data_IF_908689095650
#
_entry.id   IF_908689095650
#
_cell.length_a   1.000
_cell.length_b   1.000
_cell.length_c   1.000
_cell.angle_alpha   90.00
_cell.angle_beta   90.00
_cell.angle_gamma   90.00
#
_symmetry.space_group_name_H-M   'P 1'
#
loop_
_entity.id
_entity.type
_entity.pdbx_description
1 polymer ?
#
# COMPACT_ATOMS: atom_id res chain seq x y z
N UNK A 1 -2.36 -17.97 11.23
CA UNK A 1 -1.17 -17.33 12.35
C UNK A 1 0.17 -17.58 12.45
N UNK A 2 0.88 -16.66 11.91
CA UNK A 2 2.34 -16.74 11.73
C UNK A 2 3.04 -16.63 13.40
N UNK A 3 3.56 -17.95 13.23
CA UNK A 3 4.25 -18.22 14.49
C UNK A 3 5.47 -17.86 14.51
N UNK A 4 6.12 -17.16 13.62
CA UNK A 4 7.17 -16.47 13.80
C UNK A 4 7.69 -15.47 15.27
N UNK A 5 8.64 -15.72 16.15
CA UNK A 5 8.62 -15.63 17.27
C UNK A 5 9.11 -13.87 16.74
N UNK A 6 7.80 -12.97 17.97
CA UNK A 6 8.13 -11.80 17.68
C UNK A 6 9.35 -11.41 18.40
N UNK A 7 10.49 -10.89 18.17
CA UNK A 7 11.44 -11.30 18.74
C UNK A 7 11.60 -9.49 19.60
N UNK A 8 12.10 -9.14 20.87
CA UNK A 8 12.16 -8.15 21.44
C UNK A 8 13.03 -7.17 20.92
N UNK A 9 14.19 -7.82 19.78
CA UNK A 9 15.05 -6.99 18.93
C UNK A 9 13.83 -5.79 18.38
N UNK A 10 12.75 -6.75 17.17
CA UNK A 10 12.31 -5.83 16.67
C UNK A 10 11.38 -4.41 17.30
N UNK A 11 11.63 -4.12 18.35
CA UNK A 11 11.88 -3.09 19.49
C UNK A 11 12.84 -2.37 19.30
N UNK A 12 14.03 -2.50 19.18
CA UNK A 12 14.88 -1.40 18.99
C UNK A 12 15.04 -0.77 18.18
N UNK A 13 15.10 0.42 18.77
CA UNK A 13 15.00 2.25 17.73
C UNK A 13 15.99 1.74 16.78
N UNK A 14 16.02 1.34 15.85
CA UNK A 14 16.66 1.43 14.18
C UNK A 14 16.59 2.61 13.59
N UNK A 15 15.31 3.54 14.39
CA UNK A 15 15.41 4.69 13.74
C UNK A 15 15.97 5.74 13.24
N UNK A 16 17.14 5.83 13.39
CA UNK A 16 18.12 6.86 13.61
C UNK A 16 19.91 7.13 12.85
N UNK A 17 19.85 5.94 12.71
CA UNK A 17 21.22 5.90 12.09
C UNK A 17 20.71 5.57 10.52
N UNK A 18 20.47 6.33 9.49
CA UNK A 18 20.24 6.04 8.23
C UNK A 18 21.62 6.01 7.22
N UNK A 19 23.08 6.13 7.97
CA UNK A 19 24.37 6.18 7.45
C UNK A 19 24.57 4.77 6.24
N UNK A 20 24.71 5.30 5.22
CA UNK A 20 24.78 4.00 4.15
C UNK A 20 23.37 3.16 3.60
N UNK A 21 22.40 3.74 3.78
CA UNK A 21 20.80 3.64 3.74
C UNK A 21 20.72 3.92 2.46
N UNK A 22 20.66 2.88 1.36
CA UNK A 22 20.92 3.78 -0.28
C UNK A 22 19.54 3.09 -1.15
N UNK A 23 19.15 1.97 -0.46
CA UNK A 23 18.36 1.68 -0.69
C UNK A 23 16.97 1.60 -0.20
N UNK A 24 15.37 1.72 -0.65
CA UNK A 24 14.32 2.26 0.01
C UNK A 24 13.58 0.92 -0.37
N UNK A 25 12.89 0.35 0.98
CA UNK A 25 11.52 -0.79 0.48
C UNK A 25 10.73 0.16 0.63
N UNK A 26 9.86 -0.06 -0.58
CA UNK A 26 8.26 0.50 -0.66
C UNK A 26 7.23 -0.75 -0.76
N UNK A 27 6.19 -0.41 -0.07
CA UNK A 27 4.84 -0.96 0.03
C UNK A 27 4.11 -0.41 0.25
N UNK A 28 2.90 -0.11 -0.65
CA UNK A 28 1.78 1.14 -0.76
C UNK A 28 0.46 0.26 0.05
N UNK A 29 0.64 0.60 1.23
CA UNK A 29 -0.55 0.07 2.46
C UNK A 29 -1.91 0.04 2.13
N UNK A 30 -2.67 -1.12 2.36
CA UNK A 30 -4.22 -0.55 2.14
C UNK A 30 -4.55 -0.15 0.22
N UNK A 31 -3.51 -0.98 -0.50
CA UNK A 31 -3.35 -0.58 -2.22
C UNK A 31 -4.69 -0.38 -2.82
N UNK A 32 -5.48 -1.76 -2.89
CA UNK A 32 -6.27 -1.66 -3.81
C UNK A 32 -8.05 -1.56 -2.91
N UNK A 33 -7.83 -0.89 -1.37
CA UNK A 33 -9.24 -0.43 -0.96
C UNK A 33 -9.07 1.39 -1.28
N UNK A 34 -7.62 1.48 -1.35
CA UNK A 34 -6.84 2.70 -1.88
C UNK A 34 -7.18 3.07 -3.13
N UNK A 35 -6.82 2.41 -3.86
CA UNK A 35 -7.67 2.85 -4.92
C UNK A 35 -8.92 2.67 -5.15
N UNK A 36 -10.03 2.01 -4.98
CA UNK A 36 -11.51 1.82 -4.51
C UNK A 36 -11.97 3.10 -4.32
N UNK A 37 -11.35 3.80 -3.31
CA UNK A 37 -12.17 4.78 -2.27
C UNK A 37 -11.60 6.13 -3.31
N UNK A 38 -10.03 5.49 -4.12
CA UNK A 38 -9.74 7.15 -5.07
C UNK A 38 -11.02 6.95 -6.43
N UNK A 39 -11.45 6.07 -6.55
CA UNK A 39 -12.33 5.72 -8.03
C UNK A 39 -13.49 6.10 -7.26
N UNK A 40 -14.12 6.01 -6.46
CA UNK A 40 -15.22 6.05 -5.82
C UNK A 40 -15.84 7.12 -4.74
N UNK A 41 -15.23 8.27 -5.35
CA UNK A 41 -15.07 9.44 -3.75
C UNK A 41 -15.95 8.97 -2.53
N UNK A 42 -17.42 8.88 -2.77
CA UNK A 42 -18.35 8.16 -2.12
C UNK A 42 -18.05 7.07 -1.19
N UNK A 43 -17.13 6.53 -1.31
CA UNK A 43 -16.30 5.70 0.05
C UNK A 43 -15.31 5.89 0.78
N UNK A 44 -15.37 7.26 0.72
CA UNK A 44 -14.11 7.88 1.61
C UNK A 44 -15.21 7.89 2.58
N UNK A 45 -13.97 7.52 4.10
CA UNK A 45 -13.96 7.57 5.35
C UNK A 45 -15.41 5.88 5.53
N UNK A 46 -15.21 5.15 4.60
CA UNK A 46 -16.08 3.99 4.63
C UNK A 46 -15.41 2.87 5.05
N UNK A 47 -15.82 1.66 5.39
CA UNK A 47 -15.47 0.37 5.58
C UNK A 47 -14.97 -0.06 4.48
N UNK A 48 -13.83 -0.30 3.53
CA UNK A 48 -14.23 -0.99 2.16
C UNK A 48 -13.15 -1.89 2.07
N UNK A 49 -13.87 -3.14 1.68
CA UNK A 49 -13.24 -4.60 1.88
C UNK A 49 -12.96 -5.24 0.29
N UNK A 50 -11.83 -5.50 0.28
CA UNK A 50 -11.93 -6.13 -1.10
C UNK A 50 -11.71 -7.38 -0.87
N UNK A 51 -12.32 -8.51 -2.37
CA UNK A 51 -12.53 -9.97 -1.84
C UNK A 51 -13.75 -10.41 -1.51
N UNK A 52 -14.62 -10.80 -2.57
CA UNK A 52 -15.83 -11.43 -2.67
C UNK A 52 -15.97 -12.58 -2.33
N UNK A 53 -16.66 -13.63 -2.27
CA UNK A 53 -16.90 -15.18 -2.10
C UNK A 53 -17.02 -15.77 -1.26
N UNK A 54 -17.91 -16.81 -1.45
CA UNK A 54 -18.43 -18.27 0.04
C UNK A 54 -16.77 -18.71 0.18
N UNK A 55 -15.83 -18.77 -0.44
CA UNK A 55 -14.66 -19.08 -0.37
C UNK A 55 -13.54 -18.62 -0.71
N UNK A 56 -13.28 -17.14 -0.48
CA UNK A 56 -12.45 -16.31 -0.70
C UNK A 56 -11.80 -15.62 0.10
N UNK A 57 -11.00 -14.82 0.05
CA UNK A 57 -10.21 -14.29 1.22
C UNK A 57 -10.23 -12.54 1.11
N UNK A 58 -10.29 -12.18 2.08
CA UNK A 58 -9.89 -10.80 1.89
C UNK A 58 -8.47 -10.24 1.35
N UNK A 59 -8.17 -9.79 0.29
CA UNK A 59 -7.33 -8.86 -0.58
C UNK A 59 -6.84 -7.61 0.17
N UNK A 60 -7.10 -7.03 0.78
CA UNK A 60 -7.51 -5.60 0.96
C UNK A 60 -8.28 -4.99 2.03
N UNK A 61 -7.90 -4.26 2.48
CA UNK A 61 -8.63 -3.72 3.86
C UNK A 61 -8.85 -2.45 4.14
N UNK A 62 -9.33 -1.08 3.61
CA UNK A 62 -9.02 0.10 4.01
C UNK A 62 -8.73 0.20 5.84
N UNK A 63 -8.08 1.33 6.29
CA UNK A 63 -8.13 0.89 7.60
C UNK A 63 -9.59 1.68 8.69
N UNK A 64 -10.46 2.04 7.88
CA UNK A 64 -11.47 1.75 8.03
C UNK A 64 -12.31 0.30 8.67
N UNK A 65 -12.37 -0.30 7.99
CA UNK A 65 -12.44 -1.77 8.25
C UNK A 65 -11.72 -2.33 8.82
N UNK A 66 -10.17 -2.13 9.04
CA UNK A 66 -9.30 -2.66 10.04
C UNK A 66 -9.54 -1.84 11.78
N UNK A 67 -10.24 -1.45 11.91
CA UNK A 67 -11.15 -0.76 12.82
C UNK A 67 -12.24 -1.79 14.08
N UNK A 68 -12.73 -2.58 12.50
CA UNK A 68 -13.72 -4.19 12.85
C UNK A 68 -12.63 -4.95 12.60
N UNK A 69 -11.91 -4.94 13.20
CA UNK A 69 -10.55 -6.57 13.36
C UNK A 69 -10.59 -7.42 11.80
N UNK A 70 -11.44 -6.55 10.44
CA UNK A 70 -11.31 -7.23 9.55
C UNK A 70 -9.08 -7.09 9.04
N UNK A 71 -8.94 -7.58 8.24
CA UNK A 71 -7.82 -7.91 8.12
C UNK A 71 -7.43 -8.75 6.37
N UNK A 72 -5.83 -8.61 5.71
CA UNK A 72 -5.59 -9.48 4.40
C UNK A 72 -6.04 -10.67 5.09
N UNK A 73 -5.71 -11.96 3.83
CA UNK A 73 -6.24 -13.00 4.04
C UNK A 73 -7.58 -14.01 4.84
N UNK A 74 -8.48 -12.84 5.99
CA UNK A 74 -8.82 -13.09 6.78
C UNK A 74 -10.18 -13.73 5.56
N UNK A 75 -10.87 -14.57 5.92
CA UNK A 75 -11.92 -15.41 5.20
C UNK A 75 -13.34 -14.54 5.35
N UNK A 76 -13.85 -13.78 3.64
CA UNK A 76 -14.11 -13.14 3.52
C UNK A 76 -16.20 -13.24 4.31
N UNK A 77 -16.13 -14.30 4.51
CA UNK A 77 -17.31 -14.54 5.53
C UNK A 77 -16.98 -14.75 7.14
N UNK A 78 -15.86 -14.10 7.64
CA UNK A 78 -15.66 -14.02 8.79
C UNK A 78 -15.63 -11.97 8.60
N UNK A 79 -15.17 -11.78 7.71
CA UNK A 79 -14.97 -10.96 7.30
C UNK A 79 -16.84 -9.59 7.57
N UNK A 80 -17.45 -10.16 6.79
CA UNK A 80 -19.00 -9.87 6.75
C UNK A 80 -19.59 -10.25 8.09
N UNK A 81 -19.14 -10.98 9.01
CA UNK A 81 -19.85 -10.82 10.13
C UNK A 81 -19.05 -10.11 11.22
N UNK A 82 -18.00 -9.33 10.82
CA UNK A 82 -17.09 -8.55 11.94
C UNK A 82 -17.49 -7.14 11.24
N UNK A 83 -18.22 -6.74 10.18
CA UNK A 83 -18.16 -5.76 9.23
C UNK A 83 -19.60 -5.64 8.73
N UNK A 84 -20.57 -5.86 9.24
CA UNK A 84 -21.39 -6.32 8.07
C UNK A 84 -22.09 -4.98 7.61
N UNK A 85 -22.27 -3.17 7.51
CA UNK A 85 -21.74 -2.98 6.73
C UNK A 85 -21.09 -2.10 6.45
N UNK A 86 -19.89 -2.81 6.15
CA UNK A 86 -18.88 -2.84 5.29
C UNK A 86 -19.13 -2.85 3.36
N UNK A 87 -18.60 -2.22 3.31
CA UNK A 87 -18.52 -2.04 1.21
C UNK A 87 -17.61 -3.21 0.91
N UNK A 88 -18.11 -4.11 0.24
CA UNK A 88 -17.52 -5.57 -0.17
C UNK A 88 -17.41 -5.29 -1.54
N UNK A 89 -15.98 -5.51 -2.42
CA UNK A 89 -16.02 -5.08 -3.66
C UNK A 89 -15.02 -6.49 -4.24
N UNK A 90 -15.45 -6.71 -5.45
CA UNK A 90 -14.87 -8.17 -6.10
C UNK A 90 -12.97 -7.13 -6.25
N UNK A 91 -12.42 -8.16 -6.52
CA UNK A 91 -10.42 -7.62 -7.01
C UNK A 91 -11.17 -7.21 -8.31
N UNK A 92 -10.61 -6.56 -8.64
CA UNK A 92 -10.02 -5.54 -9.97
C UNK A 92 -9.01 -5.46 -10.68
N UNK A 93 -8.22 -6.93 -10.42
CA UNK A 93 -7.08 -6.83 -11.12
C UNK A 93 -6.39 -6.15 -12.67
N UNK A 94 -7.04 -5.80 -13.02
CA UNK A 94 -6.87 -5.16 -14.27
C UNK A 94 -6.59 -3.51 -14.59
N UNK A 95 -7.45 -3.00 -13.37
CA UNK A 95 -7.91 -1.76 -13.02
C UNK A 95 -6.48 -1.45 -12.00
N UNK A 96 -6.08 -2.49 -10.80
CA UNK A 96 -5.26 -2.60 -9.88
C UNK A 96 -4.03 -2.31 -10.69
N UNK A 97 -3.41 -3.15 -11.52
CA UNK A 97 -2.40 -3.18 -12.63
C UNK A 97 -1.90 -2.09 -13.25
N UNK A 98 -3.09 -1.78 -13.72
CA UNK A 98 -3.39 -0.34 -14.58
C UNK A 98 -2.65 0.92 -13.50
N UNK A 99 -3.08 0.92 -12.41
CA UNK A 99 -2.86 2.02 -11.45
C UNK A 99 -1.22 1.79 -11.03
N UNK A 100 -1.34 0.50 -10.48
CA UNK A 100 0.44 0.46 -10.58
C UNK A 100 1.32 1.17 -11.37
N UNK A 101 1.19 0.49 -12.71
CA UNK A 101 2.61 0.90 -13.41
C UNK A 101 2.40 2.37 -13.98
N UNK A 102 1.27 3.15 -13.69
CA UNK A 102 0.90 4.65 -13.90
C UNK A 102 1.57 5.03 -12.58
N UNK A 103 1.65 4.44 -11.12
CA UNK A 103 2.19 5.06 -10.42
C UNK A 103 3.71 5.04 -10.44
N UNK A 104 4.24 3.48 -10.81
CA UNK A 104 5.59 3.41 -11.09
C UNK A 104 6.16 4.25 -12.29
N UNK A 105 5.72 4.50 -12.91
CA UNK A 105 6.04 5.22 -14.42
C UNK A 105 5.75 6.88 -13.77
N UNK A 106 4.80 7.52 -13.03
CA UNK A 106 4.70 9.16 -13.06
C UNK A 106 5.30 9.26 -11.56
N UNK A 107 5.94 7.86 -10.53
CA UNK A 107 6.36 9.14 -9.46
C UNK A 107 7.51 8.19 -9.30
N UNK A 108 7.76 7.11 -9.15
CA UNK A 108 9.01 6.30 -9.02
C UNK A 108 9.94 6.37 -9.66
N UNK A 109 9.85 6.44 -11.14
CA UNK A 109 10.91 6.32 -12.25
C UNK A 109 11.41 7.68 -12.42
N UNK A 110 10.75 8.93 -11.73
CA UNK A 110 11.30 9.94 -11.99
C UNK A 110 12.07 10.26 -11.11
N UNK A 111 12.92 9.14 -9.91
CA UNK A 111 12.87 9.69 -8.65
C UNK A 111 14.73 8.47 -8.98
N UNK A 112 14.34 7.79 -9.81
CA UNK A 112 15.41 6.52 -10.13
C UNK A 112 14.99 5.85 -11.00
N UNK A 113 15.50 5.20 -11.48
CA UNK A 113 15.68 4.34 -13.01
C UNK A 113 16.10 2.79 -12.70
N UNK A 114 16.48 2.73 -10.94
CA UNK A 114 17.00 1.22 -10.52
C UNK A 114 15.95 1.21 -9.37
N UNK A 115 14.98 0.44 -10.10
CA UNK A 115 13.69 -0.16 -9.19
C UNK A 115 13.60 -1.20 -9.76
N UNK A 116 13.39 -2.55 -8.73
CA UNK A 116 12.95 -3.93 -8.65
C UNK A 116 11.53 -3.73 -8.48
N UNK A 117 11.05 -4.04 -8.99
CA UNK A 117 8.94 -4.14 -8.89
C UNK A 117 8.94 -5.42 -8.76
N UNK A 118 8.68 -6.21 -7.23
CA UNK A 118 8.26 -6.99 -6.32
C UNK A 118 6.55 -7.53 -6.64
N UNK A 119 5.73 -6.53 -6.81
CA UNK A 119 4.22 -7.04 -6.76
C UNK A 119 3.59 -5.60 -7.35
N UNK A 120 2.29 -5.44 -7.68
CA UNK A 120 1.47 -4.40 -7.79
C UNK A 120 1.59 -3.31 -6.89
N UNK A 121 2.08 -3.60 -5.68
CA UNK A 121 2.12 -2.71 -4.61
C UNK A 121 3.20 -1.91 -4.00
N UNK A 122 4.17 -3.21 -4.08
CA UNK A 122 5.75 -2.91 -3.84
C UNK A 122 6.90 -3.36 -4.36
N UNK A 123 8.02 -2.63 -4.14
CA UNK A 123 9.26 -2.90 -5.18
C UNK A 123 10.62 -2.22 -4.03
N UNK A 124 11.89 -2.74 -4.71
CA UNK A 124 13.15 -1.60 -3.92
C UNK A 124 13.51 -1.05 -4.97
N UNK A 125 13.83 0.28 -4.06
CA UNK A 125 14.36 1.38 -5.00
C UNK A 125 15.91 1.89 -5.06
N UNK A 126 16.89 1.71 -5.48
CA UNK A 126 17.76 2.17 -5.29
C UNK A 126 18.30 3.46 -5.27
N UNK A 127 18.10 4.41 -4.28
CA UNK A 127 18.16 5.89 -4.45
C UNK A 127 19.03 6.55 -4.30
N UNK A 128 20.57 5.91 -4.47
CA UNK A 128 21.70 6.54 -3.81
C UNK A 128 22.06 7.99 -4.82
N UNK A 129 21.54 7.62 -5.92
CA UNK A 129 21.88 9.20 -6.87
C UNK A 129 20.96 10.44 -6.37
N UNK A 130 19.64 9.77 -5.92
CA UNK A 130 18.92 10.48 -5.39
C UNK A 130 19.17 11.38 -4.28
N UNK A 131 19.93 11.14 -3.55
CA UNK A 131 20.14 11.43 -2.01
C UNK A 131 20.79 12.99 -2.08
N UNK A 132 21.61 13.42 -3.17
CA UNK A 132 22.01 15.36 -3.75
C UNK A 132 20.52 15.74 -3.38
N UNK A 133 20.20 15.57 -4.01
CA UNK A 133 18.38 16.27 -4.35
C UNK A 133 17.40 16.15 -3.06
N UNK A 134 17.50 15.02 -2.31
CA UNK A 134 16.68 14.86 -1.56
C UNK A 134 17.41 14.70 0.16
N UNK A 135 18.48 14.61 0.18
CA UNK A 135 19.59 14.95 1.79
C UNK A 135 19.45 13.68 2.13
N UNK A 136 18.34 12.80 2.37
CA UNK A 136 17.95 11.78 3.41
C UNK A 136 16.91 10.76 2.58
N UNK A 137 17.18 9.49 2.73
CA UNK A 137 16.06 8.09 2.38
C UNK A 137 15.02 8.80 3.21
N UNK A 138 14.56 9.06 4.32
CA UNK A 138 13.83 9.88 4.79
C UNK A 138 12.65 11.11 4.82
N UNK A 139 13.53 11.82 3.99
CA UNK A 139 13.31 12.94 3.48
C UNK A 139 12.27 12.79 2.04
N UNK A 140 12.93 12.12 1.40
CA UNK A 140 12.76 11.12 0.03
C UNK A 140 11.11 10.42 0.69
N UNK A 141 11.73 9.57 1.32
CA UNK A 141 9.66 8.69 1.83
C UNK A 141 8.73 9.61 2.06
N UNK A 142 9.01 10.28 2.54
CA UNK A 142 8.24 11.94 3.02
C UNK A 142 7.49 12.24 1.96
N UNK A 143 8.27 12.21 0.93
CA UNK A 143 8.06 13.04 -0.25
C UNK A 143 7.46 12.16 -1.47
N UNK A 144 7.28 11.39 -1.25
CA UNK A 144 6.33 10.02 -1.87
C UNK A 144 4.94 9.78 -1.43
N UNK A 145 4.30 10.37 -0.12
CA UNK A 145 3.85 10.48 0.26
C UNK A 145 2.70 11.12 -0.23
N UNK A 146 2.97 12.44 -0.61
CA UNK A 146 2.16 14.03 -1.05
C UNK A 146 1.91 13.31 -2.73
N UNK A 147 3.10 12.76 -3.43
CA UNK A 147 2.96 12.53 -4.60
C UNK A 147 1.76 11.63 -5.12
N UNK A 148 2.03 10.33 -4.25
CA UNK A 148 0.97 9.20 -4.10
C UNK A 148 -0.37 9.63 -4.18
N UNK A 149 -0.71 10.31 -3.37
CA UNK A 149 -2.19 11.06 -3.08
C UNK A 149 -2.74 11.64 -4.59
N UNK A 150 -1.86 12.36 -5.05
CA UNK A 150 -1.92 12.90 -6.04
C UNK A 150 -2.41 12.14 -7.67
N UNK A 151 -1.65 11.09 -7.73
CA UNK A 151 -1.76 9.93 -8.87
C UNK A 151 -2.71 9.38 -9.09
N UNK A 152 -3.46 8.71 -7.61
CA UNK A 152 -4.47 7.79 -7.55
C UNK A 152 -5.86 8.58 -7.30
N UNK A 153 -6.08 10.12 -7.24
CA UNK A 153 -6.90 11.00 -6.81
C UNK A 153 -7.02 11.68 -8.53
N UNK A 154 -6.11 11.33 -9.75
CA UNK A 154 -6.28 12.04 -10.63
C UNK A 154 -7.18 10.99 -11.61
N UNK A 155 -8.33 11.33 -12.67
CA UNK A 155 -8.66 10.41 -13.42
C UNK A 155 -7.81 9.82 -14.22
N UNK A 156 -7.94 8.67 -14.44
CA UNK A 156 -7.53 7.65 -15.05
C UNK A 156 -8.16 8.08 -16.73
N UNK A 157 -7.38 8.02 -18.04
CA UNK A 157 -8.24 8.69 -19.05
C UNK A 157 -8.38 7.44 -19.79
#
# INVERSE_FOLDING_TARGET
MSTAPRIAAAKRDWGHDEAGCTVLHIDMDAFYASLEVARHPEYRGKPVIIGVGNRSVVSAASYEARQYGVNSAMASSRAQKLCPNGIFLPVDMRYYRAMSHRIFEEVFSRITDRIEQVSVDECYMDVSGALLRWGSPRALGRGFANRWFRVTTSPVP
#
